data_IF_596713455768
#
_entry.id   IF_596713455768
#
_cell.length_a   1.000
_cell.length_b   1.000
_cell.length_c   1.000
_cell.angle_alpha   90.00
_cell.angle_beta   90.00
_cell.angle_gamma   90.00
#
_symmetry.space_group_name_H-M   'P 1'
#
loop_
_entity.id
_entity.type
_entity.pdbx_description
1 polymer ?
#
# COMPACT_ATOMS: atom_id res chain seq x y z
N UNK A 1 4.51 18.26 2.91
CA UNK A 1 4.98 17.47 1.55
C UNK A 1 4.52 15.86 2.04
N UNK A 2 3.44 15.58 0.86
CA UNK A 2 3.29 14.25 0.57
C UNK A 2 4.55 13.86 -0.27
N UNK A 3 5.28 12.46 0.08
CA UNK A 3 6.35 12.04 -0.77
C UNK A 3 5.85 11.33 -1.32
N UNK A 4 6.61 11.10 -2.48
CA UNK A 4 6.58 10.50 -3.88
C UNK A 4 5.72 9.40 -3.75
N UNK A 5 6.02 8.62 -2.53
CA UNK A 5 5.16 7.18 -2.12
C UNK A 5 6.77 6.19 -2.65
N UNK A 6 7.56 6.27 -3.28
CA UNK A 6 8.93 5.52 -3.55
C UNK A 6 9.50 4.62 -2.48
N UNK A 7 8.80 5.66 -1.13
CA UNK A 7 9.75 5.35 -0.01
C UNK A 7 8.98 4.67 1.17
N UNK A 8 7.39 4.39 0.98
CA UNK A 8 6.41 3.81 1.49
C UNK A 8 6.02 2.49 0.68
N UNK A 9 5.58 1.77 1.93
CA UNK A 9 5.17 0.25 1.46
C UNK A 9 3.86 -0.04 1.35
N UNK A 10 3.28 -0.05 0.54
CA UNK A 10 1.40 0.25 0.44
C UNK A 10 0.90 -0.81 1.81
N UNK A 11 1.22 -1.82 1.80
CA UNK A 11 0.47 -2.61 2.59
C UNK A 11 1.03 -2.98 4.27
N UNK A 12 2.12 -2.23 4.24
CA UNK A 12 3.16 -2.68 5.52
C UNK A 12 3.20 -1.05 5.98
N UNK A 13 3.41 -0.45 5.88
CA UNK A 13 3.97 0.85 6.39
C UNK A 13 2.59 1.53 6.69
N UNK A 14 2.44 2.26 8.37
CA UNK A 14 1.51 3.10 8.58
C UNK A 14 0.79 4.22 7.50
N UNK A 15 -0.53 4.05 7.51
CA UNK A 15 -1.19 5.08 6.61
C UNK A 15 -2.07 5.97 7.78
N UNK A 16 -2.69 7.09 7.41
CA UNK A 16 -3.31 7.85 7.97
C UNK A 16 -3.94 6.91 9.28
N UNK A 17 -4.14 7.01 10.55
CA UNK A 17 -4.32 6.69 11.52
C UNK A 17 -3.68 5.22 12.26
N UNK A 18 -2.24 5.23 11.90
CA UNK A 18 -0.74 4.79 12.56
C UNK A 18 -1.09 3.43 12.09
N UNK A 19 -2.05 2.69 11.86
CA UNK A 19 -1.79 1.08 11.23
C UNK A 19 -1.81 1.03 10.22
N UNK A 20 -0.70 -0.28 9.55
CA UNK A 20 -0.76 -0.64 8.64
C UNK A 20 -1.93 -1.15 7.61
N UNK A 21 -2.15 -1.31 6.62
CA UNK A 21 -3.92 -2.03 5.86
C UNK A 21 -3.43 -3.57 6.00
N UNK A 22 -2.23 -4.30 5.96
CA UNK A 22 -1.96 -5.47 6.49
C UNK A 22 -2.37 -6.34 7.57
N UNK A 23 -2.90 -4.94 8.83
CA UNK A 23 -3.16 -5.63 9.65
C UNK A 23 -4.91 -5.13 9.71
N UNK A 24 -5.28 -3.94 8.97
CA UNK A 24 -7.01 -3.91 9.07
C UNK A 24 -7.23 -4.90 7.97
N UNK A 25 -6.69 -5.42 7.08
CA UNK A 25 -7.19 -5.96 5.44
C UNK A 25 -6.80 -7.31 5.68
N UNK A 26 -6.21 -8.12 6.72
CA UNK A 26 -5.47 -9.47 6.68
C UNK A 26 -5.36 -10.20 5.73
N UNK A 27 -6.72 -10.69 5.63
CA UNK A 27 -7.14 -11.30 4.17
C UNK A 27 -7.21 -10.95 2.85
N UNK A 28 -7.07 -9.78 2.41
CA UNK A 28 -6.17 -8.64 1.35
C UNK A 28 -5.38 -9.10 1.08
N UNK A 29 -4.07 -8.77 2.54
CA UNK A 29 -2.76 -9.19 2.19
C UNK A 29 -2.73 -10.40 2.03
N UNK A 30 -3.06 -11.59 2.67
CA UNK A 30 -2.97 -12.65 2.17
C UNK A 30 -2.39 -13.26 0.78
N UNK A 31 -3.90 -12.27 -0.03
CA UNK A 31 -4.51 -12.62 -1.11
C UNK A 31 -3.60 -11.39 -2.32
N UNK A 32 -2.80 -10.92 -1.83
CA UNK A 32 -2.04 -9.67 -2.54
C UNK A 32 -0.65 -10.72 -3.06
N UNK A 33 -0.40 -10.32 -4.47
CA UNK A 33 0.56 -11.09 -5.23
C UNK A 33 2.27 -9.67 -4.57
N UNK A 34 1.60 -8.48 -3.99
CA UNK A 34 2.42 -7.31 -4.16
C UNK A 34 2.56 -7.00 -3.06
N UNK A 35 2.82 -7.94 -2.05
CA UNK A 35 2.89 -7.84 -0.65
C UNK A 35 3.76 -6.31 -0.69
N UNK A 36 4.74 -6.30 -1.23
CA UNK A 36 6.11 -5.42 -0.65
C UNK A 36 5.82 -4.52 -1.56
N UNK A 37 5.09 -4.20 -2.52
CA UNK A 37 4.74 -2.78 -3.83
C UNK A 37 4.87 -1.19 -2.51
N UNK A 38 5.52 -0.72 -3.17
CA UNK A 38 5.40 1.08 -2.47
C UNK A 38 4.36 1.64 -3.00
N UNK A 39 4.18 3.11 -2.42
CA UNK A 39 2.45 3.49 -3.14
C UNK A 39 2.63 4.05 -4.44
N UNK A 40 4.17 4.41 -5.01
CA UNK A 40 4.14 4.47 -6.44
C UNK A 40 4.24 3.80 -7.53
N UNK A 41 4.44 2.33 -7.24
CA UNK A 41 4.39 1.55 -7.71
C UNK A 41 2.88 0.57 -8.09
N UNK A 42 1.96 0.73 -7.03
CA UNK A 42 0.89 0.32 -6.71
C UNK A 42 0.22 1.86 -8.00
N UNK A 43 0.37 2.68 -7.78
CA UNK A 43 -0.02 3.98 -8.34
C UNK A 43 0.11 3.85 -9.57
N UNK A 44 1.51 2.85 -10.25
CA UNK A 44 1.72 2.64 -11.83
C UNK A 44 1.01 1.21 -12.14
N UNK A 45 0.69 1.11 -11.57
CA UNK A 45 -0.24 -0.37 -11.66
C UNK A 45 -1.66 -0.36 -12.22
N UNK A 46 -2.24 1.00 -12.32
CA UNK A 46 -3.12 1.76 -12.50
C UNK A 46 -4.76 1.81 -11.33
N UNK A 47 -4.06 1.69 -10.76
CA UNK A 47 -5.04 1.73 -9.59
C UNK A 47 -6.22 3.06 -8.91
N UNK A 48 -5.43 4.10 -9.96
CA UNK A 48 -6.28 4.93 -10.54
C UNK A 48 -7.39 4.72 -10.85
N UNK A 49 -7.90 3.66 -11.97
CA UNK A 49 -9.45 3.54 -12.24
C UNK A 49 -10.55 2.99 -11.49
N UNK A 50 -10.89 3.96 -10.62
CA UNK A 50 -12.12 3.36 -9.44
C UNK A 50 -13.47 4.56 -10.10
#
# INVERSE_FOLDING_TARGET
MVGDGLDTFFLTDPWLGGSPLCVRFGRLFNLSENKSSTVAEMYSLGWEAG
#
